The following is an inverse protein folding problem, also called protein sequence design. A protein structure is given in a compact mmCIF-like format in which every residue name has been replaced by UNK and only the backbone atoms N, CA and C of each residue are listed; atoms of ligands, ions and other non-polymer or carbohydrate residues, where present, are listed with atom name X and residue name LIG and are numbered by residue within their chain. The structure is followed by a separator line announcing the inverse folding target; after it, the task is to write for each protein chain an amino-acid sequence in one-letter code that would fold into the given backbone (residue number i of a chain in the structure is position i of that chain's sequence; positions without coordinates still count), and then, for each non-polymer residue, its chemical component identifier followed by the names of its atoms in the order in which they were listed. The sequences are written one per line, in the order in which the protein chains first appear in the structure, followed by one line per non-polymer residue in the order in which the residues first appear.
data_IF_427797425699
#
_entry.id   IF_427797425699
#
_cell.length_a   1.000
_cell.length_b   1.000
_cell.length_c   1.000
_cell.angle_alpha   90.00
_cell.angle_beta   90.00
_cell.angle_gamma   90.00
#
_symmetry.space_group_name_H-M   'P 1'
#
loop_
_entity.id
_entity.type
_entity.pdbx_description
1 polymer ?
#
# COMPACT_ATOMS: atom_id res chain seq x y z
N UNK A 1 2.84 23.03 -7.04
CA UNK A 1 2.04 22.30 -8.16
C UNK A 1 0.86 22.10 -6.76
N UNK A 2 -0.42 21.88 -7.52
CA UNK A 2 -1.24 21.71 -7.16
C UNK A 2 -1.86 19.95 -6.96
N UNK A 3 -2.77 19.61 -6.16
CA UNK A 3 -2.50 18.01 -5.78
C UNK A 3 -2.99 17.74 -7.33
N UNK A 4 -4.47 18.13 -7.67
CA UNK A 4 -4.70 17.68 -8.92
C UNK A 4 -3.69 17.36 -10.31
N UNK A 5 -2.75 18.22 -10.38
CA UNK A 5 -1.75 18.39 -11.33
C UNK A 5 -0.63 17.47 -10.63
N UNK A 6 -0.29 17.00 -9.64
CA UNK A 6 0.51 15.66 -9.43
C UNK A 6 -0.13 14.39 -9.70
N UNK A 7 -1.48 14.32 -9.17
CA UNK A 7 -2.27 13.05 -10.22
C UNK A 7 -1.91 12.86 -10.99
N UNK A 8 -2.55 14.10 -11.86
CA UNK A 8 -2.26 14.02 -13.30
C UNK A 8 -1.19 13.69 -13.89
N UNK A 9 0.38 14.32 -13.47
CA UNK A 9 1.56 13.96 -13.35
C UNK A 9 1.47 12.40 -13.70
N UNK A 10 1.53 11.82 -11.99
CA UNK A 10 1.31 10.25 -11.81
C UNK A 10 0.60 9.54 -12.89
N UNK A 11 -0.54 9.63 -12.94
CA UNK A 11 -1.84 8.83 -14.21
C UNK A 11 -0.99 9.04 -15.20
N UNK A 12 -0.60 10.27 -15.26
CA UNK A 12 0.09 10.00 -17.38
C UNK A 12 1.11 9.10 -17.39
N UNK A 13 2.31 9.10 -16.32
CA UNK A 13 3.22 8.03 -16.36
C UNK A 13 2.74 6.63 -16.05
N UNK A 14 2.06 6.81 -15.49
CA UNK A 14 1.63 5.17 -15.00
C UNK A 14 0.85 4.72 -16.22
N UNK A 15 -0.32 5.67 -16.91
CA UNK A 15 -0.60 4.69 -18.22
C UNK A 15 0.46 4.25 -19.63
N UNK A 16 1.57 5.92 -19.32
CA UNK A 16 2.80 5.64 -20.66
C UNK A 16 3.14 4.27 -19.98
N UNK A 17 3.60 4.05 -18.91
CA UNK A 17 4.62 2.72 -18.16
C UNK A 17 3.98 1.55 -18.81
N UNK A 18 2.57 1.60 -18.65
CA UNK A 18 1.65 0.02 -18.94
C UNK A 18 1.55 -0.25 -20.34
N UNK A 19 1.52 1.14 -21.04
CA UNK A 19 1.50 0.91 -22.87
C UNK A 19 2.91 0.65 -23.48
N UNK A 20 3.12 1.29 -22.85
CA UNK A 20 5.22 1.30 -23.03
C UNK A 20 5.42 -0.63 -23.05
N UNK A 21 5.24 -1.02 -22.21
CA UNK A 21 5.82 -1.89 -21.93
C UNK A 21 4.67 -3.52 -22.49
N UNK A 22 3.82 -3.30 -23.21
CA UNK A 22 2.81 -3.70 -23.78
C UNK A 22 3.90 -4.28 -25.40
N UNK A 23 4.46 -2.60 -25.77
CA UNK A 23 5.54 -3.57 -26.84
C UNK A 23 6.76 -4.05 -26.30
N UNK A 24 7.33 -3.33 -25.24
CA UNK A 24 8.55 -4.41 -25.01
C UNK A 24 8.23 -5.52 -24.61
N UNK A 25 7.08 -6.37 -24.50
CA UNK A 25 7.03 -7.98 -24.67
C UNK A 25 7.17 -8.42 -25.73
N UNK A 26 6.53 -7.74 -26.81
CA UNK A 26 6.50 -8.18 -28.30
C UNK A 26 7.94 -8.49 -29.02
N UNK A 27 9.42 -7.19 -28.30
CA UNK A 27 10.76 -8.03 -28.42
C UNK A 27 11.05 -8.48 -27.38
N UNK A 28 10.85 -9.31 -26.34
CA UNK A 28 10.89 -9.83 -25.37
C UNK A 28 10.73 -11.35 -25.66
N UNK A 29 9.70 -11.44 -26.39
CA UNK A 29 8.94 -12.94 -27.08
C UNK A 29 9.74 -13.72 -27.91
N UNK A 30 11.35 -13.36 -27.87
CA UNK A 30 12.29 -14.32 -28.48
C UNK A 30 12.85 -15.36 -27.09
N UNK A 31 12.13 -15.24 -26.08
CA UNK A 31 12.39 -15.94 -24.93
C UNK A 31 13.44 -15.91 -24.05
N UNK A 32 13.75 -14.75 -24.02
CA UNK A 32 14.79 -14.03 -23.05
C UNK A 32 14.77 -13.46 -21.39
N UNK A 33 13.38 -13.25 -21.54
CA UNK A 33 13.16 -12.37 -19.88
C UNK A 33 11.95 -12.67 -19.69
N UNK A 34 11.34 -13.19 -18.71
CA UNK A 34 9.99 -12.77 -18.07
C UNK A 34 9.90 -12.41 -16.98
N UNK A 35 10.36 -11.35 -16.56
CA UNK A 35 9.54 -10.57 -15.20
C UNK A 35 8.82 -10.88 -14.68
N UNK A 36 8.95 -11.14 -12.96
CA UNK A 36 7.95 -11.64 -12.52
C UNK A 36 6.84 -11.20 -12.00
N UNK A 37 7.32 -9.49 -12.20
CA UNK A 37 6.59 -8.73 -12.26
C UNK A 37 5.78 -7.64 -12.74
N UNK A 38 4.81 -7.49 -13.39
CA UNK A 38 4.67 -5.83 -14.16
C UNK A 38 5.67 -4.69 -13.64
N UNK A 39 6.47 -3.87 -14.80
CA UNK A 39 6.93 -2.74 -13.94
C UNK A 39 6.08 -1.88 -13.35
N UNK A 40 4.92 -1.57 -13.35
CA UNK A 40 3.74 -0.59 -12.74
C UNK A 40 3.81 -0.89 -10.99
N UNK A 41 4.21 -2.32 -11.06
CA UNK A 41 3.87 -2.39 -9.61
C UNK A 41 5.16 -1.76 -9.03
N UNK A 42 6.62 -1.94 -9.58
CA UNK A 42 7.20 -1.23 -8.55
C UNK A 42 7.22 0.62 -8.94
N UNK A 43 6.57 1.04 -9.62
CA UNK A 43 5.47 2.24 -9.25
C UNK A 43 5.02 2.51 -8.75
N UNK A 44 4.36 1.55 -8.32
CA UNK A 44 3.08 1.39 -7.04
C UNK A 44 3.75 1.81 -6.21
N UNK A 45 5.14 0.94 -5.52
CA UNK A 45 6.10 0.77 -4.51
C UNK A 45 6.83 2.44 -4.27
N UNK A 46 7.04 2.51 -5.73
CA UNK A 46 7.62 4.16 -5.61
C UNK A 46 7.15 5.54 -5.22
N UNK A 47 5.99 5.33 -5.38
CA UNK A 47 4.81 6.51 -5.06
C UNK A 47 4.46 6.25 -3.57
N UNK A 48 4.53 4.97 -2.79
CA UNK A 48 4.04 4.21 -1.73
C UNK A 48 5.46 4.43 -0.79
N UNK A 49 6.54 4.78 -1.30
CA UNK A 49 7.35 4.68 -0.44
C UNK A 49 7.69 6.20 0.15
N UNK A 50 7.12 7.30 -0.60
CA UNK A 50 6.79 8.29 -0.18
C UNK A 50 5.49 8.52 1.05
N UNK A 51 4.91 7.99 1.00
CA UNK A 51 3.86 7.49 2.86
C UNK A 51 4.39 7.40 3.55
N UNK A 52 5.36 5.71 3.39
CA UNK A 52 5.70 4.95 4.21
C UNK A 52 6.85 5.80 4.78
N UNK A 53 7.72 6.54 4.15
CA UNK A 53 8.67 7.50 4.86
C UNK A 53 8.05 8.04 5.49
N UNK A 54 7.00 8.73 5.24
CA UNK A 54 6.16 10.14 5.83
C UNK A 54 5.98 9.22 7.31
N UNK A 55 4.91 8.19 7.13
CA UNK A 55 4.55 7.48 8.36
C UNK A 55 5.64 7.15 9.61
N UNK A 56 6.73 6.77 9.17
CA UNK A 56 7.88 6.00 9.40
C UNK A 56 8.50 7.19 10.73
N UNK A 57 8.66 8.26 9.88
CA UNK A 57 8.99 9.49 10.38
C UNK A 57 8.22 10.13 11.55
N UNK A 58 7.08 10.37 11.53
CA UNK A 58 6.23 10.83 12.62
C UNK A 58 6.17 10.74 13.84
N UNK A 59 6.75 10.03 14.53
CA UNK A 59 7.58 9.93 15.88
C UNK A 59 8.75 11.18 16.33
N UNK A 60 9.87 11.10 14.86
CA UNK A 60 10.70 11.51 14.97
C UNK A 60 10.56 13.29 15.20
N UNK A 61 9.12 13.54 14.52
CA UNK A 61 8.85 14.97 14.15
C UNK A 61 8.30 15.40 14.98
N UNK A 62 7.20 14.84 15.50
CA UNK A 62 5.98 15.23 16.21
C UNK A 62 5.44 14.81 17.52
N UNK A 63 7.03 13.37 17.76
CA UNK A 63 6.88 13.46 19.57
C UNK A 63 6.12 12.24 19.95
N UNK A 64 5.08 11.89 20.76
CA UNK A 64 4.20 11.10 20.74
C UNK A 64 3.57 11.17 19.99
N UNK A 65 2.60 10.04 18.85
CA UNK A 65 1.37 10.33 18.18
C UNK A 65 0.42 9.38 18.62
N UNK A 66 -1.02 10.10 18.93
CA UNK A 66 -1.88 9.55 19.17
C UNK A 66 -2.69 8.58 18.68
N UNK A 67 -3.69 7.56 19.09
CA UNK A 67 -4.07 6.28 18.10
C UNK A 67 -5.10 7.61 16.68
N UNK A 68 -5.35 8.41 17.41
CA UNK A 68 -6.62 9.22 16.11
C UNK A 68 -5.83 9.47 14.91
N UNK A 69 -4.49 10.01 15.21
CA UNK A 69 -3.76 10.62 14.14
C UNK A 69 -3.15 9.73 13.03
N UNK A 70 -3.47 8.13 13.68
CA UNK A 70 -2.89 6.96 12.80
C UNK A 70 -3.35 6.95 11.80
N UNK A 71 -2.82 6.98 10.23
CA UNK A 71 -3.48 6.88 9.15
C UNK A 71 -3.64 5.22 9.13
N UNK A 72 -4.66 4.63 10.02
CA UNK A 72 -4.79 2.85 9.86
C UNK A 72 -5.06 2.82 8.15
N UNK A 73 -5.10 1.48 7.39
CA UNK A 73 -5.81 1.15 6.61
C UNK A 73 -7.42 1.67 5.98
N UNK A 74 -8.39 2.10 7.04
CA UNK A 74 -9.61 2.57 6.30
C UNK A 74 -9.44 3.94 6.41
N UNK A 75 -8.36 4.76 6.75
CA UNK A 75 -8.36 6.27 6.39
C UNK A 75 -7.53 6.59 5.11
N UNK A 76 -6.63 5.81 4.83
CA UNK A 76 -5.14 5.67 3.77
C UNK A 76 -5.60 6.19 2.23
N UNK A 77 -6.80 5.18 2.10
CA UNK A 77 -8.18 5.62 0.67
C UNK A 77 -9.07 7.11 1.00
N UNK A 78 -9.90 5.89 1.63
CA UNK A 78 -11.30 6.43 2.36
C UNK A 78 -11.55 5.37 3.00
N UNK A 79 -13.16 5.62 3.85
CA UNK A 79 -13.69 4.98 5.13
C UNK A 79 -14.19 3.55 4.74
N UNK A 80 -13.61 2.59 5.10
CA UNK A 80 -13.83 1.40 4.32
C UNK A 80 -15.60 0.60 4.81
N UNK A 81 -15.91 1.44 6.32
CA UNK A 81 -17.56 1.62 6.02
C UNK A 81 -18.78 2.24 5.46
N UNK A 82 -18.03 3.21 4.49
CA UNK A 82 -18.78 3.87 3.21
C UNK A 82 -19.65 3.27 2.62
N UNK A 83 -20.62 3.17 2.71
CA UNK A 83 -21.56 2.97 1.79
C UNK A 83 -21.07 3.34 0.10
N UNK A 84 -20.59 2.07 -1.03
CA UNK A 84 -19.93 2.44 -2.00
C UNK A 84 -21.08 1.55 -3.49
N UNK A 85 -21.91 0.80 -2.92
CA UNK A 85 -22.93 0.43 -4.12
C UNK A 85 -24.50 0.58 -3.94
N UNK A 86 -24.80 0.28 -5.07
CA UNK A 86 -26.63 0.97 -4.78
C UNK A 86 -27.57 0.16 -3.74
N UNK A 87 -26.91 -0.65 -3.47
CA UNK A 87 -27.61 -1.65 -2.71
C UNK A 87 -27.17 -1.31 -1.04
N UNK A 88 -26.15 -0.49 -0.74
CA UNK A 88 -25.81 -0.12 0.55
C UNK A 88 -24.79 -0.48 1.04
N UNK A 89 -23.68 -1.37 0.47
CA UNK A 89 -22.77 -1.96 0.82
C UNK A 89 -21.49 -1.42 1.17
N UNK A 90 -20.75 -1.54 2.03
CA UNK A 90 -19.63 -0.77 2.27
C UNK A 90 -18.00 -1.46 1.48
N UNK A 91 -17.06 -0.92 1.40
CA UNK A 91 -16.18 -1.23 0.64
C UNK A 91 -15.83 -2.52 1.70
N UNK A 92 -15.32 -2.70 3.22
CA UNK A 92 -15.35 -3.67 3.62
C UNK A 92 -16.01 -4.99 3.46
N UNK A 93 -17.24 -5.08 3.24
CA UNK A 93 -18.12 -5.93 2.50
C UNK A 93 -17.37 -6.41 1.43
N UNK A 94 -17.08 -5.76 0.59
CA UNK A 94 -16.91 -6.14 -0.93
C UNK A 94 -15.53 -6.89 -0.62
N UNK A 95 -14.24 -6.53 0.03
CA UNK A 95 -12.79 -7.16 0.50
C UNK A 95 -13.23 -9.02 0.66
N UNK A 96 -12.84 -9.58 -0.17
CA UNK A 96 -12.56 -10.95 -0.70
C UNK A 96 -11.22 -11.27 0.07
N UNK A 97 -11.42 -12.29 1.61
CA UNK A 97 -10.60 -12.72 2.28
C UNK A 97 -10.36 -13.82 1.24
N UNK A 98 -8.61 -13.91 1.09
CA UNK A 98 -8.03 -15.18 0.21
C UNK A 98 -7.11 -15.51 1.24
N UNK A 99 -6.64 -16.94 0.86
CA UNK A 99 -5.66 -17.94 1.25
C UNK A 99 -3.94 -16.63 1.48
N UNK A 100 -3.94 -16.96 2.35
CA UNK A 100 -2.41 -16.65 2.78
C UNK A 100 -1.56 -17.13 3.33
N UNK A 101 -1.76 -18.29 3.26
CA UNK A 101 -0.29 -19.69 3.24
C UNK A 101 0.48 -19.44 2.60
N UNK A 102 1.14 -19.17 1.40
CA UNK A 102 1.70 -19.21 0.48
C UNK A 102 2.38 -17.90 0.11
N UNK A 103 2.31 -16.60 0.89
CA UNK A 103 1.99 -14.87 0.92
C UNK A 103 3.30 -14.44 1.62
N UNK A 104 4.29 -14.45 1.13
CA UNK A 104 5.53 -13.44 1.93
C UNK A 104 5.69 -11.89 1.81
N UNK A 105 5.80 -11.54 2.81
CA UNK A 105 5.90 -10.00 2.03
C UNK A 105 7.59 -9.46 2.87
N UNK A 106 7.91 -9.05 1.92
CA UNK A 106 9.69 -8.79 1.67
C UNK A 106 9.64 -7.27 2.03
N UNK A 107 10.84 -6.88 3.77
CA UNK A 107 10.42 -5.53 4.16
C UNK A 107 11.01 -4.79 3.35
N UNK A 108 12.47 -5.30 2.97
CA UNK A 108 12.92 -4.54 2.01
C UNK A 108 12.59 -4.41 0.41
N UNK A 109 11.94 -4.79 0.20
CA UNK A 109 11.11 -4.41 -1.16
C UNK A 109 10.01 -4.10 -1.23
N UNK A 110 9.11 -4.89 -0.51
CA UNK A 110 7.38 -4.75 -0.64
C UNK A 110 6.96 -3.53 0.56
N UNK A 111 5.63 -3.13 -0.32
CA UNK A 111 5.11 -1.64 0.91
C UNK A 111 4.40 -2.00 1.35
N UNK A 112 4.98 -1.86 3.02
CA UNK A 112 4.30 -1.78 4.36
C UNK A 112 3.87 -0.70 4.84
N UNK A 113 3.07 -0.45 5.44
CA UNK A 113 2.68 1.12 6.25
C UNK A 113 2.74 0.68 7.68
N UNK A 114 3.75 0.72 8.48
CA UNK A 114 4.09 1.17 9.63
C UNK A 114 3.71 2.21 9.64
N UNK A 115 3.03 2.60 11.50
CA UNK A 115 3.03 3.87 11.97
C UNK A 115 3.56 3.94 13.60
N UNK A 116 4.80 3.71 13.58
CA UNK A 116 5.26 4.18 15.23
C UNK A 116 4.87 4.73 15.40
N UNK A 117 4.52 4.96 16.65
CA UNK A 117 4.25 5.78 17.40
C UNK A 117 4.44 6.58 18.81
N UNK A 118 5.61 6.00 19.11
CA UNK A 118 6.79 6.26 21.19
C UNK A 118 7.94 6.58 20.11
N UNK A 119 7.92 7.81 20.16
CA UNK A 119 9.16 8.11 19.64
C UNK A 119 10.67 7.16 20.28
N UNK A 120 10.64 7.04 21.52
CA UNK A 120 11.81 6.28 22.22
C UNK A 120 11.89 4.68 22.06
N UNK A 121 10.41 4.04 21.56
CA UNK A 121 10.37 2.91 20.67
C UNK A 121 10.98 3.17 19.52
N UNK A 122 10.96 3.61 18.48
CA UNK A 122 11.54 3.86 17.47
C UNK A 122 12.15 3.52 17.70
N UNK A 123 13.36 4.60 18.19
CA UNK A 123 14.77 5.01 18.50
C UNK A 123 15.47 3.37 19.05
N UNK A 124 14.86 3.26 20.20
CA UNK A 124 15.24 1.73 20.30
C UNK A 124 15.43 0.73 19.52
N UNK A 125 14.06 0.69 18.95
CA UNK A 125 14.10 -0.60 17.66
C UNK A 125 15.06 -0.14 16.65
N UNK A 126 15.48 0.89 16.60
CA UNK A 126 16.26 1.30 15.10
C UNK A 126 17.89 0.49 16.02
N UNK A 127 18.31 1.16 16.77
CA UNK A 127 19.25 0.58 17.60
C UNK A 127 19.55 -0.79 17.96
N UNK A 128 17.72 -1.48 18.41
CA UNK A 128 18.75 -3.23 19.25
C UNK A 128 17.90 -4.29 18.19
N UNK A 129 17.44 -4.00 16.64
CA UNK A 129 16.79 -5.16 16.19
C UNK A 129 17.86 -4.65 14.54
N UNK A 130 18.24 -5.41 14.25
CA UNK A 130 19.03 -6.19 12.81
C UNK A 130 20.50 -6.94 13.13
N UNK A 131 20.76 -7.62 11.99
CA UNK A 131 22.18 -7.87 12.03
C UNK A 131 23.02 -6.86 12.29
N UNK A 132 23.71 -8.05 13.04
CA UNK A 132 25.04 -6.81 13.74
C UNK A 132 24.83 -6.11 15.07
N UNK A 133 23.17 -5.95 15.60
CA UNK A 133 23.13 -5.18 16.57
C UNK A 133 22.43 -6.35 18.01
N UNK A 134 22.40 -5.65 19.15
CA UNK A 134 21.93 -6.38 20.73
C UNK A 134 20.69 -7.77 20.11
N UNK A 135 19.79 -7.56 19.67
CA UNK A 135 18.70 -8.28 19.73
C UNK A 135 18.89 -9.38 18.66
N UNK A 136 19.79 -9.31 17.56
CA UNK A 136 20.05 -10.08 16.36
C UNK A 136 19.33 -9.62 15.02
N UNK A 137 19.38 -9.75 13.87
CA UNK A 137 18.44 -10.17 12.69
C UNK A 137 16.85 -10.09 13.05
N UNK A 138 16.56 -9.19 12.64
CA UNK A 138 14.88 -9.14 12.60
C UNK A 138 14.40 -10.67 12.60
N UNK A 139 13.41 -10.66 12.87
CA UNK A 139 12.52 -11.79 12.98
C UNK A 139 11.32 -11.39 13.33
N UNK A 140 10.06 -12.25 12.38
CA UNK A 140 8.58 -11.67 12.65
C UNK A 140 8.38 -12.83 14.11
N UNK A 141 7.24 -12.29 14.65
CA UNK A 141 7.01 -12.37 16.46
C UNK A 141 4.96 -12.47 16.19
N UNK A 142 4.51 -12.99 17.49
CA UNK A 142 3.02 -12.98 17.75
C UNK A 142 2.56 -10.86 17.55
N UNK A 143 3.24 -10.34 17.51
CA UNK A 143 2.49 -8.65 17.63
C UNK A 143 2.91 -8.49 15.97
N UNK A 144 3.33 -8.85 15.90
CA UNK A 144 3.26 -8.94 14.15
C UNK A 144 2.02 -8.67 12.85
N UNK A 145 1.04 -8.04 13.25
CA UNK A 145 0.53 -8.86 12.36
C UNK A 145 0.10 -7.70 11.72
N UNK A 146 -0.14 -8.23 10.17
CA UNK A 146 -0.62 -7.92 9.08
C UNK A 146 -1.24 -8.13 8.37
N UNK A 147 -2.21 -7.21 7.14
CA UNK A 147 -2.83 -7.05 6.16
C UNK A 147 -2.69 -7.22 5.14
N UNK A 148 -2.20 -8.04 3.94
CA UNK A 148 -2.23 -7.65 2.71
C UNK A 148 -3.23 -7.20 1.64
N UNK A 149 -2.96 -6.31 0.97
CA UNK A 149 -4.24 -6.04 -0.18
C UNK A 149 -3.92 -6.53 -1.88
N UNK A 150 -4.29 -6.88 -2.50
CA UNK A 150 -4.15 -7.35 -3.91
C UNK A 150 -5.44 -6.92 -4.63
N UNK A 151 -5.28 -6.17 -5.55
CA UNK A 151 -3.63 -6.43 -6.51
C UNK A 151 -2.70 -5.78 -6.10
N UNK A 152 -3.00 -4.29 -5.37
CA UNK A 152 -2.07 -3.51 -5.00
C UNK A 152 -0.55 -3.92 -4.40
N UNK A 153 -0.52 -5.03 -3.81
CA UNK A 153 0.83 -5.28 -2.84
C UNK A 153 0.79 -4.04 -2.15
N UNK A 154 0.24 -4.23 -1.15
CA UNK A 154 0.57 -3.13 0.09
C UNK A 154 0.18 -3.93 1.16
N UNK A 155 0.82 -3.55 2.10
CA UNK A 155 0.57 -4.36 3.77
C UNK A 155 -0.04 -3.10 4.60
N UNK A 156 -0.56 -3.46 5.37
CA UNK A 156 -1.01 -2.41 6.66
C UNK A 156 -0.64 -3.27 8.05
N UNK A 157 -0.35 -2.87 9.32
CA UNK A 157 0.18 -3.21 10.14
C UNK A 157 -1.29 -3.26 10.96
N UNK A 158 -1.66 -4.53 11.64
CA UNK A 158 -2.89 -4.52 12.17
C UNK A 158 -2.59 -4.35 13.48
N UNK A 159 -1.94 -2.87 14.59
CA UNK A 159 -2.45 -3.54 16.34
C UNK A 159 -0.62 -3.30 16.36
N UNK A 160 -0.13 -4.31 16.98
CA UNK A 160 1.56 -3.88 17.63
C UNK A 160 2.28 -4.24 16.14
N UNK A 161 3.71 -4.22 16.63
CA UNK A 161 4.86 -4.28 15.87
C UNK A 161 5.29 -2.72 14.69
N UNK A 162 5.11 -2.07 14.37
CA UNK A 162 5.21 -0.60 13.81
C UNK A 162 6.07 -0.38 13.91
N UNK A 163 6.95 -0.35 14.99
CA UNK A 163 8.22 0.22 15.60
C UNK A 163 9.74 -0.65 14.91
N UNK A 164 9.36 -2.52 15.45
CA UNK A 164 10.06 -3.52 14.64
C UNK A 164 10.00 -3.51 13.32
N UNK A 165 9.16 -3.29 12.91
CA UNK A 165 8.81 -3.55 11.35
C UNK A 165 9.70 -2.32 10.80
N UNK A 166 9.22 -0.99 11.45
CA UNK A 166 9.90 0.13 10.64
C UNK A 166 11.77 -0.08 10.51
N UNK A 167 11.86 -0.92 11.57
CA UNK A 167 13.79 -1.37 12.06
C UNK A 167 13.99 -2.34 10.96
N UNK A 168 12.84 -3.33 11.08
CA UNK A 168 13.09 -4.14 9.60
C UNK A 168 13.23 -3.52 8.01
N UNK A 169 12.48 -2.91 7.82
CA UNK A 169 12.34 -1.67 6.72
C UNK A 169 13.60 -0.86 6.59
N UNK A 170 13.83 0.45 7.33
CA UNK A 170 15.17 1.06 7.57
C UNK A 170 16.16 0.00 7.00
N UNK A 171 16.64 -0.99 7.67
CA UNK A 171 17.69 -2.06 7.38
C UNK A 171 17.74 -2.74 6.95
N UNK A 172 16.38 -3.02 5.45
CA UNK A 172 16.80 -3.59 4.28
C UNK A 172 16.45 -5.46 4.31
N UNK A 173 16.07 -5.41 5.64
CA UNK A 173 15.87 -7.09 6.32
C UNK A 173 14.75 -7.57 7.00
N UNK A 174 14.52 -8.53 7.11
CA UNK A 174 12.72 -9.53 7.57
C UNK A 174 11.92 -9.66 6.37
N UNK A 175 11.33 -10.60 6.88
CA UNK A 175 10.49 -10.97 5.66
C UNK A 175 8.91 -11.46 7.01
N UNK A 176 7.62 -11.06 6.41
CA UNK A 176 6.60 -11.29 6.70
C UNK A 176 5.66 -12.43 6.17
N UNK A 177 4.99 -12.84 6.88
CA UNK A 177 3.43 -14.03 7.07
C UNK A 177 2.47 -13.22 7.47
N UNK A 178 1.89 -12.72 6.16
CA UNK A 178 0.62 -11.83 6.95
C UNK A 178 -0.53 -12.60 7.11
N UNK A 179 -1.08 -11.64 8.50
CA UNK A 179 -2.29 -12.69 8.93
C UNK A 179 -3.42 -13.03 7.88
N UNK A 180 -3.94 -11.81 7.05
CA UNK A 180 -4.75 -11.79 6.67
C UNK A 180 -4.02 -11.02 5.08
N UNK A 181 -4.86 -11.77 3.95
CA UNK A 181 -4.89 -11.67 2.44
C UNK A 181 -6.43 -11.02 2.04
N UNK A 182 -6.57 -9.84 1.59
CA UNK A 182 -7.77 -9.26 0.79
C UNK A 182 -7.36 -9.54 -0.69
N UNK A 183 -8.51 -9.80 -1.65
CA UNK A 183 -8.30 -9.23 -2.93
C UNK A 183 -9.42 -7.59 -2.77
N UNK A 184 -9.12 -6.60 -2.47
CA UNK A 184 -9.86 -5.51 -2.90
C UNK A 184 -10.48 -4.95 -4.46
N UNK A 185 -10.07 -6.17 -5.58
CA UNK A 185 -11.10 -6.01 -7.23
C UNK A 185 -11.96 -5.56 -7.14
N UNK A 186 -12.79 -5.80 -6.81
CA UNK A 186 -14.54 -5.44 -6.50
C UNK A 186 -14.65 -4.04 -6.32
N UNK A 187 -13.91 -3.75 -5.57
CA UNK A 187 -14.22 -2.14 -5.37
C UNK A 187 -13.61 -1.15 -6.05
N UNK A 188 -13.39 -1.64 -7.16
CA UNK A 188 -13.12 -0.85 -8.76
C UNK A 188 -14.23 -0.54 -9.67
N UNK A 189 -15.31 -1.43 -9.61
CA UNK A 189 -16.51 -1.49 -10.05
C UNK A 189 -17.55 -0.49 -9.63
N UNK A 190 -17.00 0.06 -8.51
CA UNK A 190 -18.09 1.04 -7.43
C UNK A 190 -17.50 1.89 -6.92
N UNK A 191 -16.46 2.58 -6.88
CA UNK A 191 -15.76 3.90 -6.53
C UNK A 191 -14.13 3.72 -7.86
N UNK A 192 -14.00 5.24 -7.99
CA UNK A 192 -13.11 5.61 -8.90
C UNK A 192 -12.65 7.58 -7.98
N UNK A 193 -11.68 7.77 -8.37
CA UNK A 193 -11.21 9.40 -7.90
C UNK A 193 -10.69 10.10 -9.39
N UNK A 194 -10.71 10.98 -9.05
CA UNK A 194 -9.91 12.07 -9.98
C UNK A 194 -8.71 12.85 -9.45
N UNK A 195 -8.10 12.46 -8.60
CA UNK A 195 -7.36 12.94 -7.58
C UNK A 195 -7.63 14.01 -6.67
N UNK A 196 -9.07 14.57 -6.27
CA UNK A 196 -9.23 15.29 -5.69
C UNK A 196 -10.12 14.80 -4.67
N UNK A 197 -10.99 14.13 -5.24
CA UNK A 197 -12.21 13.49 -4.54
C UNK A 197 -12.22 11.90 -4.59
N UNK A 198 -12.79 11.11 -3.94
CA UNK A 198 -13.37 9.69 -4.13
C UNK A 198 -14.96 9.62 -4.71
N UNK A 199 -15.32 8.87 -5.20
CA UNK A 199 -16.65 9.02 -6.24
C UNK A 199 -17.40 7.61 -6.29
N UNK A 200 -18.38 7.18 -6.18
CA UNK A 200 -19.45 6.07 -6.41
C UNK A 200 -19.78 6.39 -7.88
N UNK A 201 -19.15 4.84 -8.70
CA UNK A 201 -19.38 4.80 -9.33
C UNK A 201 -20.78 4.74 -9.94
N UNK A 202 -21.97 4.66 -9.30
CA UNK A 202 -23.40 4.46 -9.46
C UNK A 202 -24.31 5.80 -9.19
N UNK A 203 -24.21 6.45 -8.82
CA UNK A 203 -24.76 7.80 -8.65
C UNK A 203 -23.50 9.07 -9.17
N UNK A 204 -22.69 8.77 -9.03
CA UNK A 204 -21.37 10.31 -9.29
C UNK A 204 -21.21 10.52 -8.02
N UNK A 205 -21.50 10.66 -6.47
CA UNK A 205 -21.91 10.94 -5.44
C UNK A 205 -20.52 10.74 -5.01
N UNK A 206 -19.56 12.04 -4.33
CA UNK A 206 -18.62 12.41 -3.44
C UNK A 206 -18.46 11.37 -2.35
N UNK A 207 -17.45 10.25 -1.78
CA UNK A 207 -17.39 9.78 -0.52
C UNK A 207 -16.84 10.51 0.10
N UNK A 208 -15.36 10.38 -0.06
CA UNK A 208 -14.52 11.57 0.51
C UNK A 208 -13.53 12.54 -0.15
N UNK A 209 -12.62 13.12 0.31
CA UNK A 209 -11.67 13.86 0.03
C UNK A 209 -10.37 13.51 -0.30
N UNK A 210 -9.62 13.57 -1.06
CA UNK A 210 -8.82 13.06 -1.13
C UNK A 210 -7.94 13.79 0.28
N UNK A 211 -6.52 12.46 0.93
CA UNK A 211 -6.12 13.22 1.65
C UNK A 211 -4.75 13.55 1.33
N UNK A 212 -4.29 12.21 0.14
CA UNK A 212 -3.06 11.75 0.06
C UNK A 212 -2.95 11.31 -1.91
N UNK A 213 -2.60 12.78 -2.67
CA UNK A 213 -2.02 11.98 -3.76
C UNK A 213 -2.11 10.71 -4.20
N UNK A 214 -1.08 10.64 -3.65
CA UNK A 214 -0.38 8.91 -3.63
C UNK A 214 -1.23 8.14 -3.70
N UNK A 215 -2.31 7.85 -2.85
CA UNK A 215 -3.60 7.24 -2.07
C UNK A 215 -3.99 6.86 -3.51
N UNK A 216 -4.73 8.18 -3.73
CA UNK A 216 -5.60 8.66 -5.34
C UNK A 216 -5.10 7.81 -6.30
N UNK A 217 -3.64 8.15 -6.67
CA UNK A 217 -3.18 7.79 -7.89
C UNK A 217 -2.66 5.76 -7.69
N UNK A 218 -2.03 5.51 -6.28
CA UNK A 218 -2.47 4.05 -6.46
C UNK A 218 -3.26 3.38 -6.47
N UNK A 219 -4.72 4.02 -6.08
CA UNK A 219 -5.86 3.45 -6.24
C UNK A 219 -6.49 3.62 -7.45
N UNK A 220 -6.49 4.55 -7.90
CA UNK A 220 -6.63 4.47 -9.42
C UNK A 220 -5.88 3.90 -10.76
N UNK A 221 -4.42 3.61 -10.38
CA UNK A 221 -3.28 2.37 -11.13
C UNK A 221 -4.13 0.96 -10.64
N UNK A 222 -4.40 0.83 -9.69
CA UNK A 222 -5.08 -0.64 -9.23
C UNK A 222 -6.34 -0.74 -10.39
N UNK A 223 -7.40 -0.19 -9.97
CA UNK A 223 -8.14 -0.10 -11.09
C UNK A 223 -8.28 -0.44 -12.69
N UNK A 224 -6.89 0.17 -12.74
CA UNK A 224 -6.18 0.16 -14.29
C UNK A 224 -6.03 -1.17 -14.50
N UNK A 225 -5.17 -1.70 -13.57
CA UNK A 225 -4.41 -2.98 -13.43
C UNK A 225 -5.69 -4.09 -13.46
N UNK A 226 -6.74 -3.28 -12.73
CA UNK A 226 -7.88 -4.83 -12.51
C UNK A 226 -8.94 -4.82 -13.79
N UNK A 227 -8.73 -3.67 -14.81
CA UNK A 227 -9.27 -3.82 -15.98
C UNK A 227 -8.92 -4.14 -17.12
N UNK A 228 -7.26 -4.14 -16.75
CA UNK A 228 -6.17 -4.63 -17.92
C UNK A 228 -6.04 -6.34 -17.42
N UNK A 229 -6.26 -6.96 -16.39
CA UNK A 229 -5.92 -7.90 -15.79
C UNK A 229 -4.34 -8.11 -15.54
N UNK A 230 -3.89 -7.02 -15.50
CA UNK A 230 -2.13 -6.71 -14.48
C UNK A 230 -2.22 -7.70 -13.48
N UNK A 231 -1.55 -8.39 -13.05
CA UNK A 231 -1.32 -9.36 -11.85
C UNK A 231 -0.02 -9.07 -10.95
N UNK A 232 -0.30 -8.72 -9.92
CA UNK A 232 0.72 -8.96 -9.13
C UNK A 232 1.23 -10.12 -8.92
#
# INVERSE_FOLDING_TARGET
MTMKQEFDNLMAFAKDLINENLGFYYDINYGYFQPETHPIVDFIRLIGRRIQSQLMLMPALYGEVDQMERMFSDNLFFDEWAEVTLDGRSFHFLMRQIDNSSRIINLARDLVFPSPWIPRKLRDSLIRIGEGTLNGSWRQDKDHQVTLWLPLGISFVEGSGHHSITAGIAKGEGELYPTSVYDISLIYDHVYTDGRYYYRTHDHSIISEVHFVECAAIFEIGRIMAAQKIIF
#
